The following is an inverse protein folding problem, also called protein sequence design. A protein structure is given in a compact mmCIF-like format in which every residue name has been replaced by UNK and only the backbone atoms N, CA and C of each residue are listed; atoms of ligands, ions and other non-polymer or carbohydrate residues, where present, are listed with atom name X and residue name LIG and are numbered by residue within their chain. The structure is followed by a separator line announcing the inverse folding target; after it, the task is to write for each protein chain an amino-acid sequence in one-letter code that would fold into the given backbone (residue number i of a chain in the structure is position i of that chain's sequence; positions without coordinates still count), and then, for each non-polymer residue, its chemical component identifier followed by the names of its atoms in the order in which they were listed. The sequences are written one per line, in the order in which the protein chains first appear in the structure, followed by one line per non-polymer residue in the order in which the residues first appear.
data_IF_267399292064
#
_entry.id   IF_267399292064
#
_cell.length_a   1.000
_cell.length_b   1.000
_cell.length_c   1.000
_cell.angle_alpha   90.00
_cell.angle_beta   90.00
_cell.angle_gamma   90.00
#
_symmetry.space_group_name_H-M   'P 1'
#
loop_
_entity.id
_entity.type
_entity.pdbx_description
1 polymer ?
#
# COMPACT_ATOMS: atom_id res chain seq x y z
N UNK A 1 14.79 -10.38 43.25
CA UNK A 1 13.83 -10.22 42.72
C UNK A 1 13.22 -8.84 42.42
N UNK A 2 12.55 -8.40 40.76
CA UNK A 2 11.89 -9.31 40.41
C UNK A 2 11.95 -9.29 38.89
N UNK A 3 12.72 -9.69 37.64
CA UNK A 3 12.90 -10.00 36.48
C UNK A 3 13.45 -8.72 35.17
N UNK A 4 14.50 -8.58 35.15
CA UNK A 4 14.66 -8.41 33.68
C UNK A 4 13.20 -8.16 32.56
N UNK A 5 12.88 -7.39 31.83
CA UNK A 5 11.84 -7.17 30.70
C UNK A 5 12.89 -8.00 29.81
N UNK A 6 12.82 -8.79 29.33
CA UNK A 6 12.99 -9.44 28.39
C UNK A 6 12.82 -8.59 26.72
N UNK A 7 14.03 -8.68 26.28
CA UNK A 7 14.10 -8.89 24.66
C UNK A 7 13.44 -10.60 25.04
N UNK A 8 12.36 -10.62 24.07
CA UNK A 8 12.14 -11.29 23.60
C UNK A 8 10.32 -11.18 22.24
N UNK A 9 10.93 -10.55 21.32
CA UNK A 9 10.69 -10.83 19.95
C UNK A 9 11.83 -10.94 19.04
N UNK A 10 12.10 -11.68 19.56
CA UNK A 10 13.00 -12.57 18.33
C UNK A 10 12.79 -12.72 17.16
N UNK A 11 12.28 -12.28 15.92
CA UNK A 11 11.37 -12.37 14.88
C UNK A 11 12.36 -12.98 13.86
N UNK A 12 12.35 -14.04 14.72
CA UNK A 12 12.81 -15.86 13.57
C UNK A 12 11.82 -16.47 13.04
N UNK A 13 10.66 -16.04 13.64
CA UNK A 13 9.57 -17.05 12.49
C UNK A 13 8.51 -16.29 12.66
N UNK A 14 8.69 -15.52 11.28
CA UNK A 14 7.47 -14.87 10.25
C UNK A 14 6.54 -15.54 9.85
N UNK A 15 5.74 -16.44 10.10
CA UNK A 15 4.95 -17.47 9.31
C UNK A 15 4.36 -16.83 7.96
N UNK A 16 4.64 -15.92 7.55
CA UNK A 16 3.94 -14.80 6.74
C UNK A 16 5.17 -14.57 5.35
N UNK A 17 6.65 -14.39 6.36
CA UNK A 17 7.93 -14.09 5.24
C UNK A 17 8.04 -14.57 4.07
N UNK A 18 7.75 -15.61 3.76
CA UNK A 18 7.31 -16.66 2.54
C UNK A 18 6.26 -16.16 1.38
N UNK A 19 5.07 -15.25 1.50
CA UNK A 19 3.99 -14.24 1.04
C UNK A 19 4.65 -13.53 0.36
N UNK A 20 5.86 -12.93 1.27
CA UNK A 20 6.88 -11.49 0.82
C UNK A 20 7.46 -12.27 -1.01
N UNK A 21 6.79 -11.28 -1.30
CA UNK A 21 7.81 -11.18 -2.74
C UNK A 21 9.13 -10.40 -2.31
N UNK A 22 10.06 -11.64 -2.92
CA UNK A 22 11.47 -11.31 -2.46
C UNK A 22 12.18 -10.35 -2.89
N UNK A 23 12.10 -10.29 -4.39
CA UNK A 23 11.86 -8.88 -5.05
C UNK A 23 11.94 -7.33 -4.65
N UNK A 24 10.98 -7.21 -3.67
CA UNK A 24 10.86 -6.27 -3.18
C UNK A 24 11.33 -6.09 -1.56
N UNK A 25 12.12 -6.82 -1.18
CA UNK A 25 13.18 -6.78 0.02
C UNK A 25 13.76 -5.29 -0.18
N UNK A 26 13.44 -4.84 0.58
CA UNK A 26 13.98 -3.06 1.11
C UNK A 26 12.88 -2.14 0.28
N UNK A 27 11.98 -2.17 0.03
CA UNK A 27 11.29 -1.32 -0.62
C UNK A 27 11.04 -0.38 0.47
N UNK A 28 11.03 0.90 -0.18
CA UNK A 28 11.00 2.30 0.69
C UNK A 28 9.80 2.46 1.36
N UNK A 29 8.32 1.49 0.88
CA UNK A 29 7.21 1.22 1.50
C UNK A 29 6.67 0.83 2.51
N UNK A 30 7.73 0.16 2.64
CA UNK A 30 7.43 -0.91 4.18
C UNK A 30 7.32 -0.50 5.20
N UNK A 31 6.56 -0.63 6.01
CA UNK A 31 5.72 -0.30 7.12
C UNK A 31 4.54 0.89 7.01
N UNK A 32 4.53 1.70 5.95
CA UNK A 32 3.65 2.80 5.99
C UNK A 32 2.07 2.15 4.95
N UNK A 33 1.84 0.62 4.83
CA UNK A 33 0.84 0.81 4.19
C UNK A 33 -0.73 1.60 4.55
N UNK A 34 -0.50 2.34 5.51
CA UNK A 34 -1.58 3.13 5.23
C UNK A 34 -1.87 4.22 4.49
N UNK A 35 -0.71 4.97 4.09
CA UNK A 35 0.09 5.99 2.83
C UNK A 35 -0.45 5.38 1.46
N UNK A 36 -0.16 4.32 1.14
CA UNK A 36 -0.02 3.85 0.05
C UNK A 36 -1.21 2.76 -0.62
N UNK A 37 -1.72 2.07 0.21
CA UNK A 37 -3.32 1.54 0.37
C UNK A 37 -4.44 2.35 -0.22
N UNK A 38 -5.31 1.86 -1.10
CA UNK A 38 -6.37 2.91 -1.46
C UNK A 38 -7.41 2.47 -0.36
N UNK A 39 -7.23 1.62 0.87
CA UNK A 39 -8.40 1.13 1.43
C UNK A 39 -8.76 2.51 2.02
N UNK A 40 -10.04 3.40 2.28
CA UNK A 40 -10.49 4.28 3.43
C UNK A 40 -9.64 3.65 4.86
N UNK A 41 -9.14 4.87 5.43
CA UNK A 41 -8.98 5.23 6.77
C UNK A 41 -10.32 5.72 7.31
N UNK A 42 -10.81 5.57 8.92
CA UNK A 42 -12.00 5.93 9.42
C UNK A 42 -12.11 7.27 9.34
N UNK A 43 -13.19 7.94 8.82
CA UNK A 43 -13.71 9.47 8.40
C UNK A 43 -12.79 9.77 7.59
N UNK A 44 -11.85 9.20 6.57
CA UNK A 44 -11.52 9.44 5.47
C UNK A 44 -12.51 10.45 4.09
N UNK A 45 -12.02 10.96 4.08
CA UNK A 45 -13.24 11.85 2.58
C UNK A 45 -12.25 11.26 1.30
N UNK A 46 -13.11 11.35 0.14
CA UNK A 46 -12.57 10.85 -1.13
C UNK A 46 -11.09 12.14 -1.64
N UNK A 47 -11.60 13.13 -1.37
CA UNK A 47 -10.68 14.07 -1.41
C UNK A 47 -9.00 14.23 -0.63
N UNK A 48 -9.36 13.75 0.79
CA UNK A 48 -8.23 13.31 1.52
C UNK A 48 -7.99 12.16 1.41
N UNK A 49 -7.98 11.04 0.93
CA UNK A 49 -7.33 9.67 0.14
C UNK A 49 -6.67 9.92 -0.93
N UNK A 50 -7.38 10.94 -1.98
CA UNK A 50 -6.25 11.31 -3.40
C UNK A 50 -5.01 12.16 -2.71
N UNK A 51 -4.98 12.80 -1.19
CA UNK A 51 -4.20 13.59 -1.19
C UNK A 51 -3.18 13.33 -0.10
N UNK A 52 -3.81 11.86 0.21
CA UNK A 52 -3.11 10.67 1.23
C UNK A 52 -1.74 9.96 0.07
N UNK A 53 -2.11 9.79 -1.28
CA UNK A 53 -1.32 9.90 -2.40
C UNK A 53 0.30 10.54 -2.74
N UNK A 54 0.24 11.66 -2.59
CA UNK A 54 0.95 12.92 -2.82
C UNK A 54 2.61 12.42 -1.90
N UNK A 55 2.30 12.28 -0.55
CA UNK A 55 3.56 11.75 -0.12
C UNK A 55 3.97 10.58 -0.31
N UNK A 56 3.21 9.37 -0.82
CA UNK A 56 3.19 7.85 -0.96
C UNK A 56 4.33 7.92 -2.20
N UNK A 57 3.45 8.88 -3.56
CA UNK A 57 4.42 9.00 -4.64
C UNK A 57 5.58 9.62 -4.57
N UNK A 58 5.97 10.45 -3.61
CA UNK A 58 7.50 10.71 -3.46
C UNK A 58 7.94 9.71 -3.22
N UNK A 59 7.61 9.32 -2.19
CA UNK A 59 8.29 8.20 -1.72
C UNK A 59 8.83 6.67 -2.15
N UNK A 60 7.38 6.42 -3.31
CA UNK A 60 7.61 5.33 -4.14
C UNK A 60 8.68 5.24 -5.41
N UNK A 61 8.86 7.23 -5.76
CA UNK A 61 9.46 7.47 -6.92
C UNK A 61 10.79 7.77 -6.74
N UNK A 62 11.11 7.27 -5.33
CA UNK A 62 12.95 7.05 -5.00
C UNK A 62 12.85 5.84 -4.55
N UNK A 63 12.41 4.85 -4.50
CA UNK A 63 12.15 3.33 -4.32
C UNK A 63 13.28 2.86 -4.84
N UNK A 64 14.35 2.28 -4.39
CA UNK A 64 15.38 1.58 -4.81
C UNK A 64 14.95 0.37 -5.16
N UNK A 65 13.72 -0.52 -5.20
CA UNK A 65 13.34 -1.81 -5.90
C UNK A 65 12.19 -1.57 -6.80
N UNK A 66 12.20 0.15 -7.72
CA UNK A 66 11.22 0.51 -7.98
C UNK A 66 11.02 -0.39 -9.54
N UNK A 67 12.43 -0.93 -10.12
CA UNK A 67 12.05 -1.87 -11.10
C UNK A 67 11.29 -3.07 -11.22
N UNK A 68 11.92 -4.15 -10.54
CA UNK A 68 10.93 -5.02 -9.56
C UNK A 68 9.34 -4.71 -8.62
N UNK A 69 9.39 -3.38 -8.46
CA UNK A 69 8.14 -3.18 -8.03
C UNK A 69 7.16 -2.80 -9.26
N UNK A 70 7.50 -2.77 -10.26
CA UNK A 70 7.00 -2.61 -11.94
C UNK A 70 6.65 -4.13 -12.12
N UNK A 71 7.48 -4.78 -12.56
CA UNK A 71 7.41 -6.25 -12.53
C UNK A 71 6.39 -6.86 -12.11
N UNK A 72 6.33 -6.95 -10.71
CA UNK A 72 5.26 -7.32 -9.76
C UNK A 72 3.81 -6.75 -10.00
N UNK A 73 4.09 -5.63 -9.92
CA UNK A 73 2.72 -4.70 -10.14
C UNK A 73 1.84 -5.21 -11.17
N UNK A 74 2.97 -5.47 -12.56
CA UNK A 74 2.59 -5.98 -14.25
C UNK A 74 1.67 -7.46 -13.92
N UNK A 75 2.28 -8.66 -12.47
CA UNK A 75 2.26 -9.71 -13.05
C UNK A 75 0.83 -9.69 -12.01
N UNK A 76 0.98 -8.97 -10.83
CA UNK A 76 -0.95 -9.13 -10.19
C UNK A 76 -1.86 -8.12 -10.78
N UNK A 77 -1.44 -7.31 -12.15
CA UNK A 77 -2.61 -7.15 -12.85
C UNK A 77 -3.70 -6.10 -12.04
N UNK A 78 -4.78 -6.57 -12.47
CA UNK A 78 -6.02 -5.56 -11.13
C UNK A 78 -5.68 -5.80 -9.86
N UNK A 79 -5.28 -6.60 -9.52
CA UNK A 79 -5.08 -6.82 -7.84
C UNK A 79 -4.03 -6.25 -7.29
N UNK A 80 -3.32 -5.34 -8.00
CA UNK A 80 -2.01 -3.85 -7.43
C UNK A 80 -2.85 -2.66 -7.67
N UNK A 81 -3.71 -2.48 -6.07
CA UNK A 81 -4.27 -1.60 -6.02
C UNK A 81 -3.35 -0.93 -5.22
N UNK A 82 -3.74 0.47 -4.97
CA UNK A 82 -2.45 1.26 -3.88
C UNK A 82 -1.27 2.04 -4.88
N UNK A 83 -0.71 2.40 -4.15
CA UNK A 83 0.59 2.71 -5.07
C UNK A 83 1.65 2.41 -5.58
N UNK A 84 1.77 1.86 -6.72
CA UNK A 84 2.95 0.86 -7.27
C UNK A 84 3.88 1.52 -8.54
N UNK A 85 4.82 1.39 -8.02
CA UNK A 85 6.17 1.68 -9.02
C UNK A 85 6.17 3.48 -9.47
N UNK A 86 5.54 3.97 -8.33
CA UNK A 86 5.26 5.65 -8.42
C UNK A 86 3.87 5.76 -9.49
N UNK A 87 2.20 4.77 -9.48
CA UNK A 87 1.54 5.04 -9.97
C UNK A 87 0.30 4.93 -9.01
N UNK A 88 -0.40 5.22 -8.98
CA UNK A 88 -1.93 5.29 -8.41
C UNK A 88 -2.83 4.01 -9.24
N UNK A 89 -3.15 2.78 -8.67
CA UNK A 89 -4.12 1.67 -8.88
C UNK A 89 -5.29 2.17 -8.11
N UNK A 90 -6.22 2.53 -8.47
CA UNK A 90 -7.57 3.14 -7.53
C UNK A 90 -8.37 1.73 -8.70
N UNK A 91 -9.43 1.22 -7.66
CA UNK A 91 -10.65 0.45 -7.99
C UNK A 91 -11.45 1.96 -8.92
N UNK A 92 -11.83 1.86 -9.60
CA UNK A 92 -13.10 2.89 -11.00
C UNK A 92 -13.95 3.52 -9.12
N UNK A 93 -14.25 4.59 -8.77
CA UNK A 93 -14.72 5.31 -7.61
C UNK A 93 -16.25 4.74 -8.19
N UNK A 94 -17.19 4.27 -6.99
CA UNK A 94 -18.41 3.99 -7.10
C UNK A 94 -18.72 5.27 -7.39
N UNK A 95 -19.34 5.83 -8.78
CA UNK A 95 -19.47 6.66 -8.95
C UNK A 95 -21.15 7.15 -8.28
N UNK A 96 -21.49 8.55 -8.16
CA UNK A 96 -22.91 9.15 -7.37
C UNK A 96 -23.74 8.73 -8.57
N UNK A 97 -24.64 7.72 -8.11
CA UNK A 97 -25.59 7.22 -9.34
C UNK A 97 -26.21 8.64 -10.38
N UNK A 98 -25.86 8.24 -11.34
CA UNK A 98 -26.22 9.29 -12.54
C UNK A 98 -28.09 9.37 -11.87
N UNK A 99 -28.89 11.24 -12.11
CA UNK A 99 -29.88 11.17 -11.67
C UNK A 99 -30.13 10.62 -12.92
N UNK A 100 -31.40 9.82 -13.07
CA UNK A 100 -32.49 9.54 -13.81
C UNK A 100 -33.00 10.34 -14.09
N UNK A 101 -33.12 11.13 -15.19
CA UNK A 101 -33.80 11.71 -16.09
C UNK A 101 -35.31 11.21 -16.04
N UNK A 102 -36.07 11.50 -15.24
CA UNK A 102 -37.73 10.85 -15.33
C UNK A 102 -37.93 11.68 -16.96
N UNK A 103 -38.97 11.70 -17.95
CA UNK A 103 -39.19 12.03 -18.87
C UNK A 103 -40.57 11.87 -18.74
#
# INVERSE_FOLDING_TARGET
MTARFRREWAIRDHPFAELIDQRLTGAACAGRAPLFDTDPVPGETDAAREARYAPALKICRRCPVQDQCATAAAELGGQALGVWAGIVHAPPSRGRPKKASES
#
